data_IF_098016778404
#
_entry.id   IF_098016778404
#
_cell.length_a   1.000
_cell.length_b   1.000
_cell.length_c   1.000
_cell.angle_alpha   90.00
_cell.angle_beta   90.00
_cell.angle_gamma   90.00
#
_symmetry.space_group_name_H-M   'P 1'
#
loop_
_entity.id
_entity.type
_entity.pdbx_description
1 polymer ?
#
# COMPACT_ATOMS: atom_id res chain seq x y z
N UNK A 1 -9.35 0.58 0.92
CA UNK A 1 -10.84 0.22 1.20
C UNK A 1 -10.76 1.67 2.60
N UNK A 2 -12.34 2.48 2.38
CA UNK A 2 -12.63 3.47 2.87
C UNK A 2 -12.52 3.14 4.79
N UNK A 3 -11.41 3.52 5.63
CA UNK A 3 -11.54 3.10 6.93
C UNK A 3 -13.32 3.18 7.64
N UNK A 4 -13.50 2.35 8.66
CA UNK A 4 -15.02 2.11 9.16
C UNK A 4 -15.09 3.45 9.50
N UNK A 5 -14.63 4.38 10.43
CA UNK A 5 -14.77 5.29 11.04
C UNK A 5 -14.84 6.15 10.21
N UNK A 6 -15.28 6.41 8.65
CA UNK A 6 -15.81 6.79 7.15
C UNK A 6 -16.75 6.38 6.96
N UNK A 7 -17.08 5.51 7.44
CA UNK A 7 -18.42 4.56 6.45
C UNK A 7 -19.79 5.47 6.87
N UNK A 8 -20.65 5.87 5.93
CA UNK A 8 -21.95 5.89 5.68
C UNK A 8 -22.72 5.18 6.94
N UNK A 9 -23.98 5.44 7.42
CA UNK A 9 -24.35 4.37 8.42
C UNK A 9 -25.09 3.27 7.54
N UNK A 10 -25.57 3.29 5.99
CA UNK A 10 -25.82 2.61 5.06
C UNK A 10 -24.42 1.32 4.98
N UNK A 11 -23.48 1.83 4.94
CA UNK A 11 -22.33 1.38 4.51
C UNK A 11 -21.78 0.54 5.93
N UNK A 12 -22.18 0.71 6.90
CA UNK A 12 -21.87 0.29 8.39
C UNK A 12 -22.91 -0.69 8.37
N UNK A 13 -24.62 -0.85 8.20
CA UNK A 13 -25.40 -1.73 8.33
C UNK A 13 -25.27 -2.73 7.14
N UNK A 14 -24.62 -2.62 6.10
CA UNK A 14 -24.16 -3.30 4.88
C UNK A 14 -23.25 -4.48 5.56
N UNK A 15 -21.93 -3.60 6.44
CA UNK A 15 -20.54 -4.05 6.56
C UNK A 15 -21.12 -5.19 7.62
N UNK A 16 -22.06 -4.68 8.50
CA UNK A 16 -22.76 -5.63 9.79
C UNK A 16 -22.78 -6.85 9.20
N UNK A 17 -23.84 -6.78 8.18
CA UNK A 17 -24.71 -8.32 7.58
C UNK A 17 -23.57 -9.38 7.28
N UNK A 18 -22.71 -8.13 5.88
CA UNK A 18 -21.70 -8.85 5.26
C UNK A 18 -21.07 -9.78 6.11
N UNK A 19 -20.07 -8.97 7.05
CA UNK A 19 -19.23 -9.78 8.26
C UNK A 19 -19.54 -10.45 9.02
N UNK A 20 -21.31 -10.77 9.33
CA UNK A 20 -21.83 -11.79 9.89
C UNK A 20 -21.72 -13.29 9.25
N UNK A 21 -22.48 -12.79 7.71
CA UNK A 21 -22.78 -14.17 6.75
C UNK A 21 -21.04 -14.53 6.17
N UNK A 22 -19.98 -13.65 6.24
CA UNK A 22 -18.98 -14.02 5.95
C UNK A 22 -17.58 -13.38 7.03
N UNK A 23 -17.66 -14.82 7.82
CA UNK A 23 -16.81 -13.97 9.10
C UNK A 23 -15.33 -14.03 8.48
N UNK A 24 -14.46 -14.57 7.64
CA UNK A 24 -13.02 -14.64 6.68
C UNK A 24 -13.14 -13.11 6.42
N UNK A 25 -13.80 -13.26 5.73
CA UNK A 25 -13.96 -11.16 5.03
C UNK A 25 -13.88 -10.39 6.03
N UNK A 26 -14.03 -10.57 7.24
CA UNK A 26 -13.99 -9.37 8.24
C UNK A 26 -12.77 -9.64 8.93
N UNK A 27 -11.86 -10.79 8.84
CA UNK A 27 -10.76 -11.20 9.30
C UNK A 27 -9.92 -10.61 8.23
N UNK A 28 -9.79 -10.91 7.30
CA UNK A 28 -9.35 -10.14 6.16
C UNK A 28 -9.00 -8.56 5.66
N UNK A 29 -10.27 -8.14 6.10
CA UNK A 29 -10.89 -6.45 6.25
C UNK A 29 -9.92 -6.43 7.55
N UNK A 30 -9.91 -7.00 8.86
CA UNK A 30 -8.89 -6.56 10.07
C UNK A 30 -7.51 -6.88 9.64
N UNK A 31 -6.70 -7.43 9.14
CA UNK A 31 -5.63 -7.27 8.77
C UNK A 31 -5.30 -6.17 7.75
N UNK A 32 -5.77 -6.43 6.66
CA UNK A 32 -5.61 -5.43 5.35
C UNK A 32 -5.62 -3.78 6.29
N UNK A 33 -6.55 -3.25 6.67
CA UNK A 33 -6.93 -1.95 7.53
C UNK A 33 -5.86 -1.96 8.72
N UNK A 34 -5.04 -3.12 9.51
CA UNK A 34 -4.40 -3.18 10.96
C UNK A 34 -2.93 -2.61 9.88
N UNK A 35 -2.74 -2.93 8.87
CA UNK A 35 -1.56 -2.56 8.09
C UNK A 35 -1.44 -1.55 7.41
N UNK A 36 -2.82 -0.94 6.88
CA UNK A 36 -2.49 0.19 6.82
C UNK A 36 -2.55 0.93 7.89
N UNK A 37 -3.13 0.93 8.99
CA UNK A 37 -2.94 1.73 10.26
C UNK A 37 -1.47 2.07 10.60
N UNK A 38 -0.47 1.06 10.92
CA UNK A 38 0.74 1.07 11.26
C UNK A 38 1.27 1.87 10.06
N UNK A 39 0.83 1.94 8.60
CA UNK A 39 1.60 2.87 8.10
C UNK A 39 1.23 4.67 7.66
N UNK A 40 -0.33 4.65 7.93
CA UNK A 40 -0.50 5.99 8.47
C UNK A 40 -0.20 6.65 9.96
N UNK A 41 0.32 5.84 10.42
CA UNK A 41 0.40 6.29 12.39
C UNK A 41 2.05 7.06 12.15
N UNK A 42 2.02 8.07 11.76
CA UNK A 42 3.54 9.00 12.83
C UNK A 42 4.02 8.60 13.33
N UNK A 43 5.06 7.67 13.55
CA UNK A 43 5.73 7.45 14.58
C UNK A 43 7.22 6.91 14.46
N UNK A 44 8.01 6.53 15.30
CA UNK A 44 9.33 6.56 15.44
C UNK A 44 9.39 4.74 15.10
N UNK A 45 10.77 4.58 14.35
CA UNK A 45 11.08 3.14 13.42
C UNK A 45 10.85 2.12 14.50
N UNK A 46 11.04 2.09 15.53
CA UNK A 46 11.12 0.94 16.55
C UNK A 46 9.33 0.94 17.22
N UNK A 47 8.81 2.02 16.93
CA UNK A 47 7.19 1.29 17.51
C UNK A 47 6.63 1.10 15.84
N UNK A 48 7.02 1.15 14.89
CA UNK A 48 6.87 0.36 14.01
C UNK A 48 6.67 -0.87 14.13
N UNK A 49 8.10 -1.40 14.07
CA UNK A 49 9.15 -2.45 14.18
C UNK A 49 7.82 -3.37 15.07
N UNK A 50 7.44 -3.17 16.35
CA UNK A 50 6.83 -3.51 17.35
C UNK A 50 5.49 -3.78 16.77
N UNK A 51 4.98 -2.77 16.08
CA UNK A 51 3.60 -2.97 15.72
C UNK A 51 3.46 -3.71 14.41
N UNK A 52 4.36 -4.34 13.69
CA UNK A 52 4.63 -4.98 12.31
C UNK A 52 4.77 -6.47 13.07
N UNK A 53 5.58 -6.46 14.09
CA UNK A 53 5.39 -7.72 14.81
C UNK A 53 4.48 -8.36 14.84
N UNK A 54 3.49 -7.28 15.64
CA UNK A 54 2.19 -7.62 16.22
C UNK A 54 1.32 -8.16 14.92
N UNK A 55 1.50 -7.36 13.99
CA UNK A 55 0.80 -7.40 12.52
C UNK A 55 1.03 -9.22 11.83
N UNK A 56 2.36 -9.51 11.80
CA UNK A 56 2.72 -11.04 11.97
C UNK A 56 2.06 -11.46 12.38
N UNK A 57 1.86 -11.43 13.69
CA UNK A 57 1.25 -12.70 14.56
C UNK A 57 -0.43 -12.98 14.17
N UNK A 58 -0.81 -11.87 13.59
CA UNK A 58 -2.18 -11.69 13.53
C UNK A 58 -2.61 -12.78 12.15
N UNK A 59 -1.56 -12.53 11.45
CA UNK A 59 -1.43 -12.84 9.84
C UNK A 59 -1.69 -14.55 10.41
N UNK A 60 -0.52 -15.27 10.70
CA UNK A 60 0.16 -16.31 11.07
C UNK A 60 -1.24 -16.78 11.95
N UNK A 61 -1.90 -16.47 12.94
CA UNK A 61 -3.32 -17.06 13.46
C UNK A 61 -4.64 -16.64 12.24
N UNK A 62 -4.52 -16.06 11.75
CA UNK A 62 -5.53 -15.86 10.23
C UNK A 62 -5.44 -17.44 9.70
N UNK A 63 -4.41 -17.45 9.30
CA UNK A 63 -3.27 -18.70 8.59
C UNK A 63 -4.07 -18.64 6.75
N UNK A 64 -4.24 -17.33 6.07
CA UNK A 64 -4.97 -16.79 4.82
C UNK A 64 -3.13 -16.89 4.39
N UNK A 65 -3.25 -17.53 3.04
CA UNK A 65 -2.06 -17.97 2.57
C UNK A 65 -1.29 -16.70 1.63
N UNK A 66 -2.57 -15.86 1.14
CA UNK A 66 -2.28 -14.54 0.62
C UNK A 66 -1.56 -13.63 1.58
N UNK A 67 -2.17 -13.49 2.79
CA UNK A 67 -1.71 -12.72 4.04
C UNK A 67 0.52 -13.24 4.24
N UNK A 68 0.02 -14.61 4.07
CA UNK A 68 1.59 -15.19 4.57
C UNK A 68 2.85 -14.59 3.02
N UNK A 69 2.29 -14.79 2.25
CA UNK A 69 2.88 -13.91 0.83
C UNK A 69 2.99 -12.71 1.22
N UNK A 70 1.99 -11.70 1.42
CA UNK A 70 2.52 -10.57 1.86
C UNK A 70 3.58 -10.17 3.19
N UNK A 71 3.32 -11.46 3.91
CA UNK A 71 4.02 -10.93 5.46
C UNK A 71 5.08 -11.43 4.94
N UNK A 72 5.86 -12.11 4.18
CA UNK A 72 6.94 -12.63 3.87
C UNK A 72 8.17 -11.73 2.94
N UNK A 73 7.14 -11.29 1.89
CA UNK A 73 7.37 -9.69 1.15
C UNK A 73 7.67 -8.54 1.79
N UNK A 74 7.01 -8.56 3.08
CA UNK A 74 7.35 -7.31 4.25
C UNK A 74 8.55 -7.58 4.82
N UNK A 75 8.81 -8.73 5.56
CA UNK A 75 9.80 -9.64 5.76
C UNK A 75 11.32 -9.34 5.42
N UNK A 76 11.42 -9.73 4.20
CA UNK A 76 12.44 -9.88 2.76
C UNK A 76 12.77 -8.38 3.18
N UNK A 77 12.16 -6.84 2.87
CA UNK A 77 12.23 -5.75 2.80
C UNK A 77 12.28 -5.18 3.71
N UNK A 78 12.43 -6.23 5.39
CA UNK A 78 11.92 -5.04 5.83
C UNK A 78 12.54 -3.48 7.05
N UNK A 79 14.05 -3.94 6.87
CA UNK A 79 14.80 -2.70 6.73
C UNK A 79 14.59 -1.83 6.17
N UNK A 80 14.47 -1.81 5.15
CA UNK A 80 14.08 -0.67 3.61
C UNK A 80 12.48 0.00 4.05
N UNK A 81 11.72 -1.20 4.20
CA UNK A 81 10.17 -0.18 4.63
C UNK A 81 10.42 0.23 6.20
N UNK A 82 11.25 -0.62 6.89
CA UNK A 82 11.55 0.84 8.27
C UNK A 82 11.81 1.75 7.81
N UNK A 83 12.64 2.12 7.05
CA UNK A 83 13.18 3.28 6.88
C UNK A 83 12.03 4.63 6.23
N UNK A 84 11.29 3.98 5.77
CA UNK A 84 10.17 5.12 5.76
C UNK A 84 9.69 5.81 7.00
N UNK A 85 10.18 5.14 8.55
CA UNK A 85 9.86 6.13 9.47
C UNK A 85 11.33 6.97 9.75
N UNK A 86 11.83 7.25 9.39
CA UNK A 86 13.34 8.13 9.45
C UNK A 86 12.96 9.16 8.54
N UNK A 87 13.10 8.92 7.11
CA UNK A 87 13.08 9.73 6.38
C UNK A 87 11.82 9.92 6.09
N UNK A 88 10.89 10.19 6.23
CA UNK A 88 8.81 10.71 5.49
C UNK A 88 8.85 11.06 4.25
N UNK A 89 9.85 11.09 3.40
CA UNK A 89 9.60 11.22 1.64
C UNK A 89 8.29 10.75 1.63
N UNK A 90 7.15 11.69 1.23
CA UNK A 90 6.07 11.48 0.86
C UNK A 90 6.28 10.84 -0.27
N UNK A 91 5.51 9.37 -0.93
CA UNK A 91 5.23 8.85 -1.94
C UNK A 91 4.67 9.85 -2.86
N UNK A 92 4.15 10.84 -2.87
CA UNK A 92 3.49 11.35 -3.20
C UNK A 92 4.13 12.19 -4.61
N UNK A 93 5.15 12.48 -4.75
CA UNK A 93 6.45 12.35 -5.75
C UNK A 93 6.80 11.04 -6.76
N UNK A 94 6.46 10.10 -6.12
CA UNK A 94 6.79 8.81 -6.79
C UNK A 94 4.99 8.68 -7.53
N UNK A 95 4.48 8.80 -6.93
CA UNK A 95 2.98 8.92 -7.37
C UNK A 95 2.53 9.67 -8.39
N UNK A 96 2.96 10.63 -8.56
CA UNK A 96 2.79 11.71 -8.99
C UNK A 96 3.60 11.45 -10.63
N UNK A 97 4.68 10.81 -10.36
CA UNK A 97 6.02 10.32 -11.96
C UNK A 97 5.18 9.33 -12.08
N UNK A 98 4.52 8.02 -11.46
CA UNK A 98 3.84 7.31 -11.89
C UNK A 98 2.55 7.45 -13.12
N UNK A 99 2.12 8.67 -12.19
CA UNK A 99 0.84 9.24 -12.95
C UNK A 99 1.26 9.79 -14.11
N UNK A 100 2.63 10.27 -14.48
CA UNK A 100 3.32 11.39 -15.50
C UNK A 100 3.35 10.13 -16.53
N UNK A 101 3.86 9.43 -16.32
CA UNK A 101 4.20 8.10 -16.72
C UNK A 101 2.96 7.26 -17.99
N UNK A 102 2.08 7.02 -16.84
CA UNK A 102 1.12 6.57 -17.25
C UNK A 102 0.13 7.08 -18.06
N UNK A 103 -0.05 8.83 -18.34
CA UNK A 103 -0.46 9.65 -19.16
C UNK A 103 -0.02 9.69 -20.46
N UNK A 104 1.96 9.80 -20.15
CA UNK A 104 2.30 9.91 -21.46
C UNK A 104 2.34 8.34 -22.03
N UNK A 105 2.48 7.16 -21.41
CA UNK A 105 1.57 5.64 -21.87
C UNK A 105 0.90 5.90 -22.92
N UNK A 106 -0.35 6.17 -22.47
CA UNK A 106 -1.77 6.46 -22.99
C UNK A 106 -1.61 7.62 -24.11
N UNK A 107 -0.90 8.28 -24.11
CA UNK A 107 -1.21 9.64 -25.15
C UNK A 107 -0.22 8.93 -26.36
N UNK A 108 1.14 8.03 -26.15
CA UNK A 108 2.10 7.43 -27.19
C UNK A 108 0.96 5.95 -27.62
N UNK A 109 -0.08 5.59 -27.00
CA UNK A 109 -0.83 4.47 -27.65
C UNK A 109 0.19 3.01 -27.08
N UNK A 110 0.97 3.49 -26.13
CA UNK A 110 1.84 1.79 -25.58
C UNK A 110 3.51 2.45 -26.15
N UNK A 111 4.15 1.18 -26.07
CA UNK A 111 5.28 1.39 -25.67
C UNK A 111 6.19 0.64 -26.96
N UNK A 112 6.68 0.53 -27.77
CA UNK A 112 7.17 -0.06 -28.69
C UNK A 112 8.84 0.16 -28.64
N UNK A 113 9.27 0.87 -28.57
CA UNK A 113 11.25 1.41 -28.44
C UNK A 113 11.03 1.68 -26.71
N UNK A 114 11.64 0.86 -26.15
CA UNK A 114 11.89 1.39 -24.67
C UNK A 114 13.07 2.36 -24.30
N UNK A 115 14.26 1.92 -24.94
CA UNK A 115 15.00 2.98 -25.16
C UNK A 115 14.55 4.47 -25.77
N UNK A 116 13.83 4.52 -26.66
CA UNK A 116 13.32 5.92 -27.24
C UNK A 116 12.28 6.55 -25.57
N UNK A 117 11.40 5.45 -25.13
CA UNK A 117 10.71 6.01 -24.31
C UNK A 117 11.25 6.95 -23.05
N UNK A 118 12.39 5.86 -22.55
CA UNK A 118 13.16 6.41 -21.48
C UNK A 118 13.76 7.67 -21.75
N UNK A 119 14.06 7.94 -23.44
CA UNK A 119 14.83 9.02 -23.93
C UNK A 119 13.68 10.36 -23.49
N UNK A 120 12.43 10.07 -24.04
CA UNK A 120 11.44 11.28 -24.04
C UNK A 120 11.17 11.34 -22.51
N UNK A 121 10.53 10.48 -21.57
CA UNK A 121 10.76 10.30 -20.33
C UNK A 121 11.65 11.93 -19.84
N UNK A 122 12.58 11.13 -19.58
CA UNK A 122 13.81 11.75 -19.44
C UNK A 122 13.77 13.13 -19.49
N UNK A 123 13.46 13.06 -20.89
CA UNK A 123 13.68 14.88 -21.32
C UNK A 123 12.25 15.65 -20.93
N UNK A 124 11.31 15.06 -21.00
CA UNK A 124 10.47 16.00 -20.44
C UNK A 124 10.03 16.13 -18.91
N UNK A 125 10.95 15.01 -18.04
CA UNK A 125 10.17 15.24 -16.25
C UNK A 125 11.34 15.00 -15.79
N UNK A 126 12.70 14.68 -16.06
CA UNK A 126 14.29 14.95 -15.19
C UNK A 126 15.08 15.81 -15.61
N UNK A 127 15.07 16.83 -16.61
CA UNK A 127 15.82 18.05 -16.69
C UNK A 127 15.04 19.13 -16.90
N UNK A 128 15.55 20.03 -16.11
CA UNK A 128 15.09 21.62 -15.90
C UNK A 128 15.74 22.36 -17.62
N UNK A 129 14.32 23.38 -17.80
CA UNK A 129 15.06 23.95 -18.79
C UNK A 129 15.77 24.86 -18.44
#
# INVERSE_FOLDING_TARGET
FKSSEKWTDEQKLRAKILFREYPDIKKAYGLSHSLRMIFAKNTVKDAARLSLAKWYNKVEEANFHSFNVIAATIYEHYDDILNFYINRATNAAAESFNAKIKLFRANVRGVVDKSFFLFRIAKLYAYPH
#
